data_IF_670043861538
#
_entry.id   IF_670043861538
#
_cell.length_a   1.000
_cell.length_b   1.000
_cell.length_c   1.000
_cell.angle_alpha   90.00
_cell.angle_beta   90.00
_cell.angle_gamma   90.00
#
_symmetry.space_group_name_H-M   'P 1'
#
loop_
_entity.id
_entity.type
_entity.pdbx_description
1 polymer ?
#
# COMPACT_ATOMS: atom_id res chain seq x y z
N UNK A 1 21.21 19.81 54.68
CA UNK A 1 19.77 19.66 54.49
C UNK A 1 18.97 20.52 53.56
N UNK A 2 19.77 20.25 52.09
CA UNK A 2 19.05 21.18 51.30
C UNK A 2 18.31 20.25 50.17
N UNK A 3 16.96 20.57 50.16
CA UNK A 3 16.31 19.67 48.83
C UNK A 3 16.46 19.55 47.62
N UNK A 4 16.34 18.74 46.57
CA UNK A 4 16.33 18.42 45.56
C UNK A 4 15.01 19.48 44.61
N UNK A 5 15.27 20.52 44.11
CA UNK A 5 14.93 20.96 43.18
C UNK A 5 14.19 20.27 41.84
N UNK A 6 13.25 19.47 41.84
CA UNK A 6 12.57 18.97 40.51
C UNK A 6 12.37 20.10 39.38
N UNK A 7 13.58 20.41 39.10
CA UNK A 7 12.87 21.50 37.35
C UNK A 7 11.85 20.31 36.92
N UNK A 8 10.57 20.69 36.35
CA UNK A 8 9.32 20.69 35.68
C UNK A 8 10.08 20.20 34.35
N UNK A 9 9.42 19.93 33.72
CA UNK A 9 9.62 19.91 32.54
C UNK A 9 9.31 21.17 31.52
N UNK A 10 10.57 21.32 30.83
CA UNK A 10 10.47 23.28 30.26
C UNK A 10 9.47 22.84 28.61
N UNK A 11 8.13 23.41 29.20
CA UNK A 11 7.32 23.99 27.77
C UNK A 11 8.10 24.61 26.85
N UNK A 12 8.38 24.40 25.43
CA UNK A 12 8.79 25.28 24.57
C UNK A 12 7.77 26.01 23.91
N UNK A 13 7.99 27.29 24.22
CA UNK A 13 6.96 28.47 23.67
C UNK A 13 6.97 28.32 22.06
N UNK A 14 6.38 28.20 21.49
CA UNK A 14 6.42 28.02 19.59
C UNK A 14 6.31 30.02 19.46
N UNK A 15 7.40 30.80 18.85
CA UNK A 15 7.57 31.71 18.86
C UNK A 15 6.67 32.28 17.51
N UNK A 16 5.76 33.53 17.27
CA UNK A 16 5.01 33.69 16.71
C UNK A 16 5.19 33.29 14.95
N UNK A 17 3.98 33.35 14.92
CA UNK A 17 3.29 33.16 13.19
C UNK A 17 3.65 32.19 12.10
N UNK A 18 3.19 30.99 12.37
CA UNK A 18 3.55 30.47 10.95
C UNK A 18 2.34 29.17 11.82
N UNK A 19 1.54 28.80 10.99
CA UNK A 19 0.42 28.10 10.94
C UNK A 19 0.67 26.44 12.49
N UNK A 20 0.82 26.84 13.75
CA UNK A 20 0.83 26.02 14.91
C UNK A 20 -0.63 25.94 15.22
N UNK A 21 -0.42 24.18 15.32
CA UNK A 21 -1.27 23.25 15.52
C UNK A 21 -2.45 24.34 16.50
N UNK A 22 -4.24 23.85 15.68
CA UNK A 22 -4.86 23.71 16.86
C UNK A 22 -5.61 22.76 18.04
N UNK A 23 -4.59 21.80 17.97
CA UNK A 23 -4.69 21.26 19.41
C UNK A 23 -4.76 21.82 20.89
N UNK A 24 -4.36 22.92 20.75
CA UNK A 24 -4.53 23.67 22.00
C UNK A 24 -5.59 24.18 22.27
N UNK A 25 -6.89 23.60 22.52
CA UNK A 25 -7.79 24.34 23.80
C UNK A 25 -7.43 24.49 24.70
N UNK A 26 -7.04 25.78 24.88
CA UNK A 26 -7.58 26.45 26.24
C UNK A 26 -8.83 26.00 26.62
N UNK A 27 -8.82 25.07 27.65
CA UNK A 27 -9.47 24.94 28.04
C UNK A 27 -10.86 26.73 28.89
N UNK A 28 -11.68 26.88 28.30
CA UNK A 28 -12.57 28.08 28.45
C UNK A 28 -11.97 29.65 27.57
N UNK A 29 -11.48 28.70 26.33
CA UNK A 29 -11.99 29.79 25.23
C UNK A 29 -13.20 29.94 24.13
N UNK A 30 -14.08 30.27 24.49
CA UNK A 30 -15.27 30.57 23.99
C UNK A 30 -15.04 31.34 22.66
N UNK A 31 -13.73 31.84 22.42
CA UNK A 31 -13.45 32.40 20.78
C UNK A 31 -13.36 31.86 19.48
N UNK A 32 -14.39 31.89 18.54
CA UNK A 32 -14.26 30.97 17.65
C UNK A 32 -12.99 31.27 17.08
N UNK A 33 -12.36 30.75 16.22
CA UNK A 33 -10.73 30.79 15.46
C UNK A 33 -11.23 31.93 14.36
N UNK A 34 -9.87 32.67 14.31
CA UNK A 34 -10.32 34.22 13.50
C UNK A 34 -10.36 33.85 12.76
N UNK A 35 -11.32 34.37 11.77
CA UNK A 35 -11.24 34.37 10.41
C UNK A 35 -10.28 34.39 9.48
N UNK A 36 -8.91 35.06 9.93
CA UNK A 36 -7.84 35.14 9.52
C UNK A 36 -6.89 33.61 9.19
N UNK A 37 -7.77 32.53 10.03
CA UNK A 37 -6.78 31.37 9.79
C UNK A 37 -7.57 30.79 8.91
N UNK A 38 -8.60 30.65 8.31
CA UNK A 38 -9.44 30.20 6.60
C UNK A 38 -8.71 30.37 5.68
N UNK A 39 -7.99 29.21 5.18
CA UNK A 39 -7.36 29.80 3.54
C UNK A 39 -8.35 30.34 2.87
N UNK A 40 -7.94 31.31 1.98
CA UNK A 40 -8.89 32.39 1.59
C UNK A 40 -9.38 31.39 -0.11
N UNK A 41 -10.82 31.97 -0.43
CA UNK A 41 -11.21 30.96 -1.81
C UNK A 41 -10.22 30.98 -2.68
N UNK A 42 -9.81 32.67 -3.15
CA UNK A 42 -8.91 33.12 -3.61
C UNK A 42 -7.37 32.41 -3.74
N UNK A 43 -6.68 31.71 -2.78
CA UNK A 43 -5.98 30.85 -2.90
C UNK A 43 -6.17 29.39 -3.75
N UNK A 44 -7.64 28.94 -3.25
CA UNK A 44 -8.56 28.11 -4.39
C UNK A 44 -8.28 27.79 -5.83
N UNK A 45 -8.51 29.06 -6.05
CA UNK A 45 -8.74 29.74 -7.39
C UNK A 45 -7.46 30.03 -8.05
N UNK A 46 -6.11 29.83 -7.64
CA UNK A 46 -5.21 30.05 -8.64
C UNK A 46 -4.50 28.95 -9.19
N UNK A 47 -5.22 29.29 -10.88
CA UNK A 47 -4.36 28.06 -11.53
C UNK A 47 -3.57 26.68 -10.96
N UNK A 48 -4.33 25.35 -11.77
CA UNK A 48 -2.99 24.42 -11.62
C UNK A 48 -1.69 24.13 -11.45
N UNK A 49 -1.51 25.37 -12.16
CA UNK A 49 0.82 25.37 -12.46
C UNK A 49 1.19 26.29 -11.22
N UNK A 50 0.71 26.43 -10.62
CA UNK A 50 1.40 26.83 -9.07
C UNK A 50 0.66 27.20 -7.71
N UNK A 51 -0.01 25.57 -7.58
CA UNK A 51 -0.65 25.46 -6.62
C UNK A 51 0.49 25.09 -5.66
N UNK A 52 0.80 26.08 -4.57
CA UNK A 52 1.76 25.57 -3.70
C UNK A 52 1.02 24.53 -2.11
N UNK A 53 1.82 23.48 -2.36
CA UNK A 53 0.84 22.37 -1.36
C UNK A 53 0.69 22.72 -0.23
N UNK A 54 -1.04 23.00 -0.25
CA UNK A 54 -1.54 23.64 0.75
C UNK A 54 -1.84 22.50 1.76
N UNK A 55 -1.44 22.77 3.06
CA UNK A 55 -1.33 22.03 4.33
C UNK A 55 -2.95 22.22 5.47
N UNK A 56 -3.43 22.15 5.76
CA UNK A 56 -4.54 21.77 6.79
C UNK A 56 -4.15 21.43 7.70
N UNK A 57 -4.26 21.89 8.92
CA UNK A 57 -4.75 21.91 10.36
C UNK A 57 -6.16 21.17 11.02
N UNK A 58 -6.10 20.00 11.25
CA UNK A 58 -7.85 19.56 12.02
C UNK A 58 -8.38 21.27 12.78
N UNK A 59 -9.39 20.96 12.54
CA UNK A 59 -10.20 22.44 13.04
C UNK A 59 -10.04 23.73 12.52
N UNK A 60 -9.46 23.44 10.88
CA UNK A 60 -9.13 24.94 10.10
C UNK A 60 -9.67 24.86 9.47
N UNK A 61 -10.67 25.77 8.88
CA UNK A 61 -11.32 26.25 7.88
C UNK A 61 -10.74 26.12 6.56
N UNK A 62 -11.34 25.11 5.45
CA UNK A 62 -10.38 24.78 4.04
C UNK A 62 -11.45 25.56 3.38
N UNK A 63 -12.32 25.25 3.47
CA UNK A 63 -13.83 26.28 1.74
C UNK A 63 -14.75 26.35 2.07
N UNK A 64 -15.78 27.03 1.77
CA UNK A 64 -17.54 26.92 1.78
C UNK A 64 -17.73 26.04 1.67
N UNK A 65 -18.68 25.65 2.51
CA UNK A 65 -19.69 24.23 2.05
C UNK A 65 -20.69 24.54 0.72
N UNK A 66 -21.03 25.85 0.28
CA UNK A 66 -21.82 26.36 -0.68
C UNK A 66 -21.32 26.47 -2.31
N UNK A 67 -19.64 26.33 -2.52
CA UNK A 67 -19.37 26.95 -3.52
C UNK A 67 -18.68 24.76 -3.62
N UNK A 68 -18.52 24.24 -2.52
CA UNK A 68 -17.40 22.81 -2.68
C UNK A 68 -18.53 21.69 -1.80
N UNK A 69 -17.99 21.05 -2.36
CA UNK A 69 -18.47 19.29 -1.44
C UNK A 69 -17.38 18.98 -0.70
N UNK A 70 -17.80 18.48 0.52
CA UNK A 70 -16.49 17.65 1.34
C UNK A 70 -16.60 16.64 1.18
N UNK A 71 -14.76 16.09 0.28
CA UNK A 71 -14.48 14.88 0.57
C UNK A 71 -14.01 14.24 1.70
N UNK A 72 -12.82 13.05 1.91
CA UNK A 72 -12.07 12.53 2.45
C UNK A 72 -11.47 13.59 3.52
N UNK A 73 -11.61 13.55 4.48
CA UNK A 73 -10.63 13.95 6.09
C UNK A 73 -11.07 15.72 6.26
N UNK A 74 -12.70 15.83 5.93
CA UNK A 74 -12.88 17.11 5.97
C UNK A 74 -14.48 16.97 6.91
N UNK A 75 -14.77 17.78 7.59
CA UNK A 75 -16.24 17.52 7.61
C UNK A 75 -17.09 19.50 7.70
N UNK A 76 -18.43 19.45 7.71
CA UNK A 76 -19.07 20.45 7.59
C UNK A 76 -19.39 20.79 9.08
N UNK A 77 -19.22 22.33 9.33
CA UNK A 77 -19.22 22.87 10.60
C UNK A 77 -20.92 23.18 10.33
N UNK A 78 -21.50 22.83 10.76
CA UNK A 78 -23.08 22.97 10.51
C UNK A 78 -23.85 25.30 10.97
N UNK A 79 -22.20 25.50 12.35
CA UNK A 79 -22.80 26.66 12.54
C UNK A 79 -22.00 27.74 11.35
N UNK A 80 -21.27 27.69 10.90
CA UNK A 80 -20.51 28.44 10.05
C UNK A 80 -20.68 28.10 8.75
N UNK A 81 -21.47 26.92 8.05
CA UNK A 81 -21.98 26.43 7.13
C UNK A 81 -20.27 26.35 6.03
N UNK A 82 -18.70 25.92 6.65
CA UNK A 82 -17.91 25.97 6.30
C UNK A 82 -17.00 24.50 6.34
N UNK A 83 -16.48 23.82 5.15
CA UNK A 83 -15.55 22.81 4.94
C UNK A 83 -14.32 23.14 5.99
N UNK A 84 -14.45 22.07 7.49
CA UNK A 84 -13.04 22.00 8.18
C UNK A 84 -12.32 20.83 7.90
N UNK A 85 -11.04 21.17 7.94
CA UNK A 85 -10.26 19.89 8.15
C UNK A 85 -10.47 19.06 9.37
N UNK A 86 -10.52 17.69 9.46
CA UNK A 86 -10.30 16.83 10.48
C UNK A 86 -9.13 16.48 10.37
N UNK A 87 -8.58 15.90 9.03
CA UNK A 87 -7.09 15.44 9.89
C UNK A 87 -6.08 16.91 9.16
N UNK A 88 -4.51 16.34 9.39
CA UNK A 88 -3.29 17.14 9.26
C UNK A 88 -3.16 16.72 7.29
N UNK A 89 -2.75 17.46 7.03
CA UNK A 89 -1.94 16.99 5.59
C UNK A 89 -2.46 18.02 4.53
N UNK A 90 -2.10 17.21 3.14
CA UNK A 90 -2.39 18.25 2.19
C UNK A 90 -3.68 18.18 1.79
N UNK A 91 -4.27 19.87 1.53
CA UNK A 91 -5.53 19.88 0.57
C UNK A 91 -5.46 19.02 -0.82
N UNK A 92 -6.62 18.44 -1.07
CA UNK A 92 -6.89 18.31 -2.49
C UNK A 92 -8.28 18.52 -2.91
N UNK A 93 -8.14 19.22 -4.22
CA UNK A 93 -9.17 19.49 -4.93
C UNK A 93 -8.71 18.69 -6.17
N UNK A 94 -10.16 18.47 -6.42
CA UNK A 94 -10.59 17.49 -7.75
C UNK A 94 -11.98 18.37 -8.27
N UNK A 95 -11.95 19.42 -8.86
CA UNK A 95 -13.35 20.04 -9.60
C UNK A 95 -13.44 20.78 -8.21
N UNK A 96 -14.70 20.19 -7.45
CA UNK A 96 -15.83 20.87 -6.61
C UNK A 96 -15.24 20.20 -5.39
N UNK A 97 -15.04 18.89 -5.39
CA UNK A 97 -14.34 17.77 -4.48
C UNK A 97 -13.28 18.30 -3.45
N UNK A 98 -13.53 18.83 -2.10
CA UNK A 98 -12.51 18.93 -1.27
C UNK A 98 -11.96 18.23 -0.27
N UNK A 99 -10.93 17.56 -0.02
CA UNK A 99 -10.88 16.48 0.43
C UNK A 99 -8.83 16.88 1.26
N UNK A 100 -8.78 16.13 2.19
CA UNK A 100 -7.48 16.19 2.96
C UNK A 100 -7.10 15.22 3.09
N UNK A 101 -5.81 14.79 1.94
CA UNK A 101 -4.75 13.97 2.28
C UNK A 101 -4.11 14.05 3.34
N UNK A 102 -4.16 13.00 3.95
CA UNK A 102 -3.24 13.09 5.97
C UNK A 102 -2.01 12.48 5.24
N UNK A 103 -0.75 13.34 6.38
CA UNK A 103 0.93 12.92 6.03
C UNK A 103 0.67 11.30 6.36
N UNK A 104 0.07 10.83 7.32
CA UNK A 104 0.01 9.28 7.71
C UNK A 104 -1.45 8.59 7.74
N UNK A 105 -1.23 7.43 7.03
CA UNK A 105 -3.19 6.79 6.89
C UNK A 105 -2.41 4.97 6.83
N UNK A 106 -3.36 4.81 7.62
CA UNK A 106 -3.67 3.25 7.14
C UNK A 106 -3.73 3.06 5.61
N UNK A 107 -4.28 2.02 4.95
CA UNK A 107 -4.29 1.77 3.85
C UNK A 107 -5.70 1.53 3.53
N UNK A 108 -6.59 2.56 2.81
CA UNK A 108 -7.73 2.83 2.44
C UNK A 108 -8.11 1.94 1.28
N UNK A 109 -9.07 1.00 1.71
CA UNK A 109 -9.24 -0.01 0.07
C UNK A 109 -9.92 0.27 -0.76
N UNK A 110 -9.99 0.18 -1.93
CA UNK A 110 -10.58 0.73 -2.98
C UNK A 110 -11.46 0.05 -4.00
N UNK A 111 -12.15 -0.52 -4.79
CA UNK A 111 -12.62 -1.85 -5.48
C UNK A 111 -11.64 -1.47 -7.37
N UNK A 112 -11.03 -2.44 -6.83
CA UNK A 112 -10.09 -2.92 -7.88
C UNK A 112 -8.72 -2.74 -7.86
N UNK A 113 -8.77 -2.42 -6.32
CA UNK A 113 -6.85 -2.34 -5.92
C UNK A 113 -6.67 -3.67 -6.01
N UNK A 114 -5.29 -4.14 -5.99
CA UNK A 114 -4.50 -5.11 -6.05
C UNK A 114 -3.81 -5.65 -4.83
N UNK A 115 -4.03 -6.24 -3.59
CA UNK A 115 -3.39 -5.56 -2.82
C UNK A 115 -2.79 -7.42 -1.78
N UNK A 116 -1.45 -7.54 -1.41
CA UNK A 116 -1.41 -8.60 -0.35
C UNK A 116 -1.84 -8.63 1.07
N UNK A 117 -2.62 -10.00 1.26
CA UNK A 117 -2.47 -10.07 2.48
C UNK A 117 -2.75 -11.33 3.09
N UNK A 118 -2.34 -11.36 4.86
CA UNK A 118 -2.24 -12.43 5.21
C UNK A 118 -3.26 -13.14 6.34
N UNK A 119 -3.52 -14.60 6.12
CA UNK A 119 -4.65 -15.06 6.49
C UNK A 119 -4.46 -15.22 7.92
N UNK A 120 -5.24 -14.14 8.43
CA UNK A 120 -5.50 -14.92 10.01
C UNK A 120 -6.02 -15.53 10.94
N UNK A 121 -7.68 -16.05 10.16
CA UNK A 121 -8.09 -17.08 10.84
C UNK A 121 -9.24 -17.62 9.27
N UNK A 122 -9.44 -19.27 9.94
CA UNK A 122 -10.29 -20.05 8.50
C UNK A 122 -11.52 -19.62 9.49
N UNK A 123 -12.67 -19.46 8.79
CA UNK A 123 -14.14 -19.44 9.21
C UNK A 123 -14.91 -20.24 8.46
N UNK A 124 -16.04 -20.76 8.85
CA UNK A 124 -17.34 -21.18 7.47
C UNK A 124 -17.28 -20.41 6.44
N UNK A 125 -17.06 -21.01 5.10
CA UNK A 125 -17.58 -20.31 4.12
C UNK A 125 -16.47 -19.00 3.91
N UNK A 126 -15.46 -18.82 4.78
CA UNK A 126 -14.68 -17.39 4.07
C UNK A 126 -13.55 -17.71 5.44
N UNK A 127 -12.29 -17.15 4.42
CA UNK A 127 -10.79 -16.76 5.67
C UNK A 127 -10.70 -14.87 5.65
N UNK A 128 -10.34 -15.02 7.00
CA UNK A 128 -10.51 -13.34 6.86
C UNK A 128 -8.83 -13.07 6.61
N UNK A 129 -8.51 -11.97 5.91
CA UNK A 129 -7.56 -11.43 5.72
C UNK A 129 -6.87 -10.75 6.41
N UNK A 130 -5.87 -10.12 6.96
CA UNK A 130 -5.20 -8.56 7.14
C UNK A 130 -4.84 -8.16 5.63
N UNK A 131 -5.22 -7.01 6.07
CA UNK A 131 -4.59 -6.09 4.59
C UNK A 131 -4.29 -4.59 5.13
N UNK A 132 -4.15 -4.81 5.98
CA UNK A 132 -3.24 -3.38 6.85
C UNK A 132 -4.17 -2.13 7.04
N UNK A 133 -5.74 -2.60 6.34
CA UNK A 133 -6.93 -1.36 6.41
C UNK A 133 -7.24 -0.96 8.27
N UNK A 134 -8.34 -0.18 7.62
CA UNK A 134 -9.33 -0.22 9.22
C UNK A 134 -9.69 -1.64 9.87
N UNK A 135 -9.95 -2.26 9.10
CA UNK A 135 -10.80 -4.04 9.16
C UNK A 135 -10.25 -4.66 8.14
N UNK A 136 -10.26 -6.28 8.82
CA UNK A 136 -10.14 -7.16 8.19
C UNK A 136 -11.02 -7.28 6.83
N UNK A 137 -10.22 -8.37 6.13
CA UNK A 137 -10.59 -7.86 4.48
C UNK A 137 -11.14 -9.61 4.79
N UNK A 138 -12.06 -10.07 3.84
CA UNK A 138 -13.17 -11.37 4.01
C UNK A 138 -12.74 -11.97 2.41
N UNK A 139 -12.22 -12.95 2.32
CA UNK A 139 -11.93 -13.68 1.17
C UNK A 139 -13.03 -15.07 1.03
N UNK A 140 -14.21 -14.73 0.66
CA UNK A 140 -14.74 -15.79 0.18
C UNK A 140 -14.65 -17.13 -0.32
N UNK A 141 -15.30 -18.70 0.16
CA UNK A 141 -14.90 -19.77 -0.76
C UNK A 141 -15.45 -19.58 -2.23
N UNK A 142 -16.52 -18.76 -1.89
CA UNK A 142 -16.49 -17.86 -3.31
C UNK A 142 -16.26 -17.63 -4.52
N UNK A 143 -15.47 -16.94 -3.62
CA UNK A 143 -14.41 -15.77 -4.46
C UNK A 143 -12.71 -16.58 -5.00
N UNK A 144 -12.43 -17.89 -4.48
CA UNK A 144 -11.38 -18.84 -5.43
C UNK A 144 -11.11 -19.17 -6.17
N UNK A 145 -10.16 -19.67 -6.90
CA UNK A 145 -10.10 -21.06 -8.08
C UNK A 145 -9.93 -22.13 -7.41
N UNK A 146 -11.42 -22.54 -7.54
CA UNK A 146 -10.87 -24.61 -7.12
C UNK A 146 -10.24 -24.80 -8.00
N UNK A 147 -9.23 -26.13 -7.56
CA UNK A 147 -8.73 -27.05 -7.56
C UNK A 147 -9.35 -27.64 -9.41
N UNK A 148 -8.78 -27.11 -10.54
CA UNK A 148 -9.11 -28.28 -11.50
C UNK A 148 -9.74 -27.35 -12.78
N UNK A 149 -9.63 -26.09 -12.72
CA UNK A 149 -9.90 -24.90 -13.33
C UNK A 149 -11.42 -24.68 -14.02
N UNK A 150 -12.11 -26.14 -13.87
CA UNK A 150 -13.45 -25.88 -13.75
C UNK A 150 -14.20 -25.29 -13.02
N UNK A 151 -15.00 -24.47 -13.41
CA UNK A 151 -16.31 -23.77 -12.55
C UNK A 151 -17.15 -24.38 -12.20
N UNK A 152 -17.20 -25.36 -11.25
CA UNK A 152 -17.93 -26.33 -10.84
C UNK A 152 -18.56 -25.55 -9.41
N UNK A 153 -20.01 -26.39 -9.46
CA UNK A 153 -20.86 -26.25 -7.95
C UNK A 153 -20.13 -25.94 -6.97
N UNK A 154 -19.65 -25.68 -5.88
CA UNK A 154 -19.20 -25.80 -5.01
C UNK A 154 -19.45 -26.89 -4.05
N UNK A 155 -19.05 -27.34 -3.38
CA UNK A 155 -19.21 -28.60 -2.46
C UNK A 155 -19.00 -28.49 -0.84
N UNK A 156 -19.92 -29.14 -0.35
CA UNK A 156 -19.89 -29.34 1.05
C UNK A 156 -18.51 -29.85 1.44
N UNK A 157 -18.13 -30.75 0.86
CA UNK A 157 -16.66 -31.33 0.96
C UNK A 157 -15.56 -30.10 0.91
N UNK A 158 -15.63 -29.11 0.00
CA UNK A 158 -14.83 -28.22 -0.25
C UNK A 158 -14.54 -27.00 0.91
N UNK A 159 -16.00 -26.97 1.59
CA UNK A 159 -15.99 -26.37 3.05
C UNK A 159 -15.36 -27.55 4.30
N UNK A 160 -15.59 -27.81 4.41
CA UNK A 160 -14.52 -29.17 5.50
C UNK A 160 -12.94 -29.04 5.09
N UNK A 161 -12.20 -28.81 3.69
CA UNK A 161 -10.82 -29.12 2.95
C UNK A 161 -10.51 -27.51 2.62
N UNK A 162 -11.54 -26.58 3.67
CA UNK A 162 -11.09 -25.05 3.24
C UNK A 162 -9.32 -24.64 3.40
N UNK A 163 -8.48 -25.50 5.03
CA UNK A 163 -7.54 -25.18 5.14
C UNK A 163 -6.11 -25.69 4.30
N UNK A 164 -6.77 -27.17 3.11
CA UNK A 164 -6.28 -27.60 2.35
C UNK A 164 -5.41 -26.15 1.33
N UNK A 165 -6.21 -25.01 1.06
CA UNK A 165 -6.20 -23.91 0.46
C UNK A 165 -5.28 -23.08 0.78
N UNK A 166 -5.60 -22.61 1.70
CA UNK A 166 -5.27 -21.89 3.20
C UNK A 166 -5.36 -21.59 4.22
N UNK A 167 -3.94 -21.95 4.65
CA UNK A 167 -4.09 -21.70 6.33
C UNK A 167 -4.10 -20.52 6.87
N UNK A 168 -3.85 -20.27 8.40
CA UNK A 168 -3.60 -18.98 8.88
C UNK A 168 -1.99 -18.85 8.85
N UNK A 169 -1.89 -17.80 8.86
CA UNK A 169 -0.59 -17.31 8.38
C UNK A 169 0.06 -17.15 6.75
N UNK A 170 -0.18 -18.09 5.87
CA UNK A 170 -0.39 -17.73 4.40
C UNK A 170 -0.46 -16.29 4.12
N UNK A 171 0.27 -16.13 2.92
CA UNK A 171 0.35 -14.50 2.46
C UNK A 171 -0.41 -15.14 0.79
N UNK A 172 -1.57 -13.93 0.51
CA UNK A 172 -2.00 -14.08 -0.75
C UNK A 172 -2.17 -12.45 -1.21
N UNK A 173 -2.09 -12.72 -2.88
CA UNK A 173 -2.37 -11.83 -3.22
C UNK A 173 -3.76 -11.82 -4.17
N UNK A 174 -4.26 -10.75 -3.81
CA UNK A 174 -5.80 -10.46 -4.13
C UNK A 174 -6.23 -9.66 -4.54
N UNK A 175 -7.32 -9.29 -5.04
CA UNK A 175 -8.07 -7.92 -5.46
C UNK A 175 -9.35 -7.62 -4.96
N UNK A 176 -10.04 -6.66 -4.90
CA UNK A 176 -10.31 -5.90 -3.50
C UNK A 176 -11.79 -5.96 -4.95
N UNK A 177 -12.50 -7.08 -4.44
CA UNK A 177 -14.14 -6.76 -5.15
C UNK A 177 -14.96 -5.85 -4.78
N UNK A 178 -15.39 -5.39 -3.71
CA UNK A 178 -16.14 -4.82 -2.82
C UNK A 178 -15.88 -4.02 -1.17
N UNK A 179 -15.81 -3.27 -1.49
CA UNK A 179 -16.40 -2.23 -0.19
C UNK A 179 -17.72 -1.89 0.38
N UNK A 180 -17.77 -2.44 1.68
CA UNK A 180 -19.41 -2.06 2.03
C UNK A 180 -19.25 -1.01 3.00
N UNK A 181 -20.44 -0.49 3.10
CA UNK A 181 -20.41 0.85 3.56
C UNK A 181 -20.20 0.56 5.33
N UNK A 182 -20.01 -0.43 5.95
CA UNK A 182 -19.34 -0.54 7.14
C UNK A 182 -17.76 -0.56 7.42
N UNK A 183 -17.36 -0.61 6.05
CA UNK A 183 -15.80 -0.31 5.89
C UNK A 183 -15.05 -2.35 5.56
N UNK A 184 -16.00 -3.06 5.80
CA UNK A 184 -15.82 -4.38 5.23
C UNK A 184 -15.35 -4.69 3.78
N UNK A 185 -14.31 -5.63 3.90
CA UNK A 185 -13.91 -5.73 2.35
C UNK A 185 -13.96 -7.05 1.85
N UNK A 186 -15.01 -6.94 0.86
CA UNK A 186 -14.43 -8.06 0.05
C UNK A 186 -13.37 -8.81 -0.71
N UNK A 187 -12.41 -9.51 -0.58
CA UNK A 187 -11.65 -9.88 -2.14
C UNK A 187 -11.98 -10.96 -2.53
N UNK A 188 -11.69 -11.36 -3.54
CA UNK A 188 -11.49 -12.11 -4.86
C UNK A 188 -10.21 -12.69 -5.10
N UNK A 189 -9.75 -13.63 -5.41
CA UNK A 189 -8.41 -14.46 -6.39
C UNK A 189 -8.88 -15.02 -7.86
N UNK A 190 -9.79 -14.57 -8.92
CA UNK A 190 -10.64 -15.34 -9.82
C UNK A 190 -9.37 -15.06 -11.20
N UNK A 191 -8.70 -14.20 -11.17
CA UNK A 191 -7.63 -14.48 -11.90
C UNK A 191 -6.43 -15.11 -11.42
N UNK A 192 -5.99 -16.13 -12.52
CA UNK A 192 -4.60 -17.12 -12.43
C UNK A 192 -3.24 -16.43 -11.90
N UNK A 193 -3.28 -14.93 -12.12
CA UNK A 193 -2.13 -14.00 -11.61
C UNK A 193 -2.19 -14.22 -9.93
N UNK A 194 -3.30 -14.25 -9.57
CA UNK A 194 -3.68 -14.42 -8.05
C UNK A 194 -3.89 -15.70 -7.04
N UNK A 195 -3.51 -15.59 -5.98
CA UNK A 195 -3.14 -17.17 -5.23
C UNK A 195 -2.13 -16.64 -4.49
N UNK A 196 -1.62 -17.81 -3.77
CA UNK A 196 -0.98 -18.30 -2.65
C UNK A 196 0.87 -17.65 -3.47
N UNK A 197 1.12 -16.92 -2.16
CA UNK A 197 2.59 -16.09 -2.66
C UNK A 197 3.51 -17.21 -2.39
N UNK A 198 4.77 -17.54 -2.87
CA UNK A 198 5.51 -18.52 -2.43
C UNK A 198 7.49 -18.18 -3.57
N UNK A 199 8.48 -18.73 -2.50
CA UNK A 199 9.18 -18.26 -3.84
C UNK A 199 9.96 -17.40 -3.52
N UNK A 200 9.68 -16.32 -2.32
CA UNK A 200 10.07 -14.90 -1.65
C UNK A 200 10.18 -14.55 -0.77
N UNK A 201 10.34 -13.23 -0.54
CA UNK A 201 10.15 -12.46 0.73
C UNK A 201 9.05 -11.45 0.92
N UNK A 202 8.51 -10.86 1.81
CA UNK A 202 7.35 -10.16 1.91
C UNK A 202 8.10 -8.19 2.48
N UNK A 203 8.19 -7.30 1.73
CA UNK A 203 8.60 -6.02 2.11
C UNK A 203 7.55 -5.10 2.60
N UNK A 204 7.33 -4.68 3.20
CA UNK A 204 6.25 -3.49 4.31
C UNK A 204 6.58 -2.42 3.90
N UNK A 205 5.77 -1.30 3.01
CA UNK A 205 6.02 0.21 3.38
C UNK A 205 5.31 0.49 3.76
N UNK A 206 5.04 2.21 3.47
CA UNK A 206 3.90 2.97 3.89
C UNK A 206 3.04 2.77 2.63
N UNK A 207 1.67 2.54 2.57
CA UNK A 207 0.58 2.44 1.41
C UNK A 207 0.77 3.85 0.99
N UNK A 208 0.71 5.20 1.10
CA UNK A 208 1.58 6.35 0.93
C UNK A 208 2.60 6.57 -0.53
N UNK A 209 3.26 5.36 -0.03
CA UNK A 209 4.73 5.54 -1.23
C UNK A 209 4.61 4.80 -2.31
N UNK A 210 2.89 3.94 -2.88
CA UNK A 210 2.90 3.41 -3.51
C UNK A 210 1.96 3.69 -4.54
N UNK A 211 2.88 4.12 -5.72
CA UNK A 211 1.76 4.77 -6.63
C UNK A 211 0.62 3.96 -7.38
N UNK A 212 -0.29 4.23 -7.57
CA UNK A 212 -1.20 3.50 -9.12
C UNK A 212 -0.40 3.40 -10.37
N UNK A 213 -0.28 2.38 -10.88
CA UNK A 213 0.05 2.01 -11.91
C UNK A 213 -0.75 1.01 -12.86
N UNK A 214 -0.14 0.93 -14.32
CA UNK A 214 -1.16 0.32 -15.10
C UNK A 214 -1.19 -1.17 -15.15
N UNK A 215 0.03 -1.70 -14.33
CA UNK A 215 0.55 -2.77 -13.93
C UNK A 215 0.75 -2.98 -12.66
N UNK A 216 0.78 -3.72 -11.65
CA UNK A 216 1.28 -3.72 -10.52
C UNK A 216 2.45 -4.82 -10.04
N UNK A 217 2.26 -5.67 -11.17
CA UNK A 217 3.19 -7.04 -11.47
C UNK A 217 4.34 -6.16 -12.25
N UNK A 218 6.20 -6.11 -11.70
CA UNK A 218 6.99 -5.45 -12.30
C UNK A 218 7.62 -6.81 -11.99
N UNK A 219 8.91 -6.98 -13.39
CA UNK A 219 10.01 -7.84 -13.39
C UNK A 219 11.44 -6.87 -13.75
N UNK A 220 12.17 -7.07 -13.24
CA UNK A 220 13.31 -6.05 -12.68
C UNK A 220 14.38 -7.47 -13.27
N UNK A 221 14.39 -7.17 -14.60
CA UNK A 221 15.33 -8.52 -15.26
C UNK A 221 16.67 -7.95 -15.07
N UNK A 222 17.14 -6.96 -14.84
CA UNK A 222 18.74 -6.50 -14.91
C UNK A 222 19.83 -7.34 -14.04
N UNK A 223 18.52 -7.61 -13.04
CA UNK A 223 19.53 -8.77 -11.56
C UNK A 223 19.95 -9.59 -12.43
N UNK A 224 21.36 -10.02 -11.71
CA UNK A 224 21.60 -11.74 -11.62
C UNK A 224 20.34 -12.96 -11.93
N UNK A 225 21.14 -13.72 -12.75
CA UNK A 225 19.82 -15.28 -12.81
C UNK A 225 18.40 -15.10 -13.52
N UNK A 226 18.58 -13.53 -14.62
CA UNK A 226 17.35 -13.85 -14.88
C UNK A 226 16.11 -12.88 -13.84
N UNK A 227 16.85 -12.22 -13.71
CA UNK A 227 15.92 -11.35 -12.33
C UNK A 227 14.93 -11.69 -11.52
N UNK A 228 14.19 -11.01 -11.06
CA UNK A 228 13.12 -11.25 -9.93
C UNK A 228 11.80 -10.45 -10.42
N UNK A 229 10.71 -10.49 -9.78
CA UNK A 229 9.39 -10.47 -10.29
C UNK A 229 8.91 -9.77 -8.49
N UNK A 230 8.13 -8.40 -8.58
CA UNK A 230 7.62 -8.20 -7.62
C UNK A 230 6.20 -7.49 -8.03
N UNK A 231 4.80 -7.92 -6.88
CA UNK A 231 3.90 -7.60 -6.88
C UNK A 231 3.38 -6.81 -5.55
N UNK A 232 3.36 -5.50 -6.31
CA UNK A 232 3.44 -4.09 -5.66
C UNK A 232 2.34 -4.25 -4.92
N UNK A 233 1.68 -4.55 -4.16
CA UNK A 233 0.47 -4.41 -3.28
C UNK A 233 0.03 -2.89 -2.99
N UNK A 234 -1.09 -2.20 -3.50
CA UNK A 234 -1.14 -0.74 -3.16
C UNK A 234 -1.55 -1.06 -1.44
N UNK A 235 -1.97 -1.82 -0.74
CA UNK A 235 -1.91 -1.54 0.66
C UNK A 235 -0.08 -1.48 1.62
N UNK A 236 0.86 -1.46 0.64
CA UNK A 236 2.47 -0.78 1.37
C UNK A 236 3.21 -2.33 1.35
N UNK A 237 2.28 -3.18 0.85
CA UNK A 237 2.63 -4.85 1.50
C UNK A 237 3.29 -5.25 0.14
N UNK A 238 4.58 -5.52 -0.32
CA UNK A 238 5.36 -5.74 -1.52
C UNK A 238 6.03 -7.27 -1.33
N UNK A 239 5.65 -8.30 -2.57
CA UNK A 239 6.03 -9.67 -2.69
C UNK A 239 7.08 -9.42 -3.62
N UNK A 240 8.43 -9.95 -3.18
CA UNK A 240 9.67 -10.01 -4.29
C UNK A 240 9.65 -11.31 -4.24
N UNK A 241 9.65 -12.01 -5.46
CA UNK A 241 10.10 -13.61 -5.63
C UNK A 241 10.94 -13.52 -6.47
N UNK A 242 11.48 -14.88 -6.81
CA UNK A 242 12.14 -15.72 -8.10
C UNK A 242 11.17 -15.00 -9.35
N UNK A 243 12.03 -14.57 -10.49
CA UNK A 243 11.20 -14.50 -11.59
C UNK A 243 11.05 -16.37 -12.31
N UNK A 244 9.45 -15.86 -12.96
CA UNK A 244 8.79 -16.96 -13.34
C UNK A 244 8.22 -16.34 -14.75
N UNK A 245 8.69 -17.06 -15.64
CA UNK A 245 8.20 -16.31 -17.25
C UNK A 245 6.58 -16.48 -17.04
N UNK A 246 5.65 -15.83 -16.89
CA UNK A 246 4.52 -16.05 -16.93
C UNK A 246 3.90 -15.04 -18.31
N UNK A 247 3.48 -16.14 -18.91
CA UNK A 247 2.56 -15.59 -20.23
C UNK A 247 1.22 -15.05 -20.12
N UNK A 248 0.98 -13.61 -20.17
CA UNK A 248 0.24 -12.73 -20.19
C UNK A 248 -1.19 -13.21 -20.77
N UNK A 249 -0.75 -13.47 -22.33
CA UNK A 249 -1.59 -13.93 -23.32
C UNK A 249 -2.51 -14.77 -23.21
N UNK A 250 -1.75 -15.81 -22.41
CA UNK A 250 -2.52 -17.01 -22.38
C UNK A 250 -3.60 -17.11 -20.81
N UNK A 251 -3.36 -16.07 -20.15
CA UNK A 251 -4.43 -15.91 -18.63
C UNK A 251 -5.62 -15.40 -18.97
N UNK A 252 -5.41 -14.53 -20.55
CA UNK A 252 -7.01 -13.57 -20.43
C UNK A 252 -7.86 -14.19 -21.41
N UNK A 253 -7.70 -15.59 -21.52
CA UNK A 253 -8.39 -15.79 -23.00
C UNK A 253 -9.87 -16.66 -22.20
N UNK A 254 -10.57 -16.28 -22.56
CA UNK A 254 -11.67 -17.53 -22.53
C UNK A 254 -11.07 -18.59 -23.71
N UNK A 255 -11.26 -20.04 -23.90
CA UNK A 255 -11.09 -20.72 -24.80
C UNK A 255 -10.24 -21.09 -25.24
N UNK A 256 -9.57 -22.33 -24.96
CA UNK A 256 -8.71 -23.28 -25.23
C UNK A 256 -8.19 -24.64 -24.79
N UNK A 257 -8.17 -25.36 -24.61
CA UNK A 257 -7.35 -26.54 -24.26
C UNK A 257 -5.90 -26.18 -24.36
N UNK A 258 -5.50 -25.98 -23.50
CA UNK A 258 -3.61 -25.23 -23.09
C UNK A 258 -3.37 -26.50 -22.33
N UNK A 259 -2.73 -27.58 -23.04
CA UNK A 259 -1.69 -28.65 -22.45
C UNK A 259 -0.49 -28.14 -22.44
N UNK A 260 -0.13 -27.06 -21.82
CA UNK A 260 1.35 -26.52 -21.99
C UNK A 260 1.50 -25.95 -20.40
N UNK A 261 2.45 -26.33 -19.76
CA UNK A 261 3.08 -25.39 -18.56
C UNK A 261 2.50 -23.74 -18.63
N UNK A 262 1.85 -23.33 -17.58
CA UNK A 262 1.82 -21.72 -17.41
C UNK A 262 2.48 -21.61 -15.56
N UNK A 263 3.71 -21.04 -15.78
CA UNK A 263 4.59 -20.62 -14.76
C UNK A 263 3.72 -19.30 -14.22
N UNK A 264 3.09 -19.41 -13.08
CA UNK A 264 2.52 -17.87 -12.28
C UNK A 264 3.29 -17.88 -11.31
N UNK A 265 3.58 -16.32 -10.20
CA UNK A 265 4.28 -16.02 -9.27
C UNK A 265 4.04 -16.96 -8.48
N UNK A 266 3.50 -18.29 -8.37
CA UNK A 266 3.10 -18.92 -7.39
C UNK A 266 3.88 -20.28 -8.21
N UNK A 267 4.92 -20.14 -8.92
CA UNK A 267 5.75 -21.36 -9.38
C UNK A 267 5.55 -22.00 -10.93
N UNK A 268 6.13 -22.72 -11.07
CA UNK A 268 5.90 -23.60 -12.33
C UNK A 268 4.79 -25.12 -12.43
N UNK A 269 3.82 -24.42 -13.27
CA UNK A 269 2.56 -25.82 -13.61
C UNK A 269 1.62 -25.87 -14.60
N UNK A 270 1.47 -26.71 -15.15
CA UNK A 270 0.29 -26.65 -16.33
C UNK A 270 -1.20 -25.61 -15.96
N UNK A 271 -1.75 -25.07 -16.75
CA UNK A 271 -2.92 -24.24 -16.30
C UNK A 271 -4.21 -25.65 -15.96
N UNK A 272 -3.82 -26.26 -14.57
CA UNK A 272 -4.47 -27.51 -14.05
C UNK A 272 -3.59 -28.00 -13.19
N UNK A 273 -2.11 -27.55 -12.52
CA UNK A 273 -1.74 -28.43 -11.16
C UNK A 273 -1.92 -27.33 -10.35
N UNK A 274 -3.06 -28.17 -9.63
CA UNK A 274 -3.92 -27.97 -8.38
C UNK A 274 -3.16 -27.98 -7.25
N UNK A 275 -1.56 -28.90 -7.10
CA UNK A 275 -0.39 -29.21 -6.10
C UNK A 275 0.21 -27.80 -6.23
N UNK A 276 0.50 -27.39 -7.74
CA UNK A 276 1.07 -25.72 -7.24
C UNK A 276 0.38 -24.78 -6.87
N UNK A 277 -0.51 -24.29 -6.93
CA UNK A 277 -0.98 -23.31 -6.70
C UNK A 277 -1.25 -22.83 -5.31
N UNK A 278 -1.67 -23.79 -4.39
CA UNK A 278 -1.69 -24.16 -3.04
C UNK A 278 -0.50 -24.90 -2.39
N UNK A 279 0.42 -25.14 -2.94
CA UNK A 279 1.32 -25.69 -1.62
C UNK A 279 2.18 -24.86 -1.08
N UNK A 280 2.68 -25.46 -0.10
CA UNK A 280 3.49 -24.32 1.22
C UNK A 280 4.95 -24.98 0.40
N UNK A 281 5.16 -26.06 -0.64
CA UNK A 281 6.93 -25.94 -0.50
C UNK A 281 7.58 -24.75 -1.54
N UNK A 282 8.46 -24.16 -1.28
CA UNK A 282 9.16 -23.39 -1.97
C UNK A 282 10.29 -24.43 -2.74
N UNK A 283 9.89 -24.11 -3.93
CA UNK A 283 11.52 -24.00 -4.93
C UNK A 283 12.31 -24.15 -4.52
N UNK A 284 13.69 -24.92 -4.96
CA UNK A 284 15.25 -24.53 -4.36
C UNK A 284 15.33 -23.29 -5.29
N UNK A 285 15.66 -22.30 -4.54
CA UNK A 285 16.52 -20.80 -4.89
C UNK A 285 17.28 -20.61 -4.89
N UNK A 286 18.18 -20.19 -6.16
CA UNK A 286 20.06 -20.07 -6.21
C UNK A 286 20.59 -19.02 -5.03
N UNK A 287 21.62 -19.14 -4.38
CA UNK A 287 22.18 -18.05 -3.85
C UNK A 287 21.78 -17.05 -4.22
N UNK A 288 22.15 -16.39 -6.03
CA UNK A 288 22.38 -15.22 -6.45
C UNK A 288 20.79 -14.75 -6.48
N UNK A 289 20.41 -15.47 -6.70
CA UNK A 289 18.69 -15.14 -6.87
C UNK A 289 18.24 -14.74 -5.46
N UNK A 290 18.88 -15.34 -4.42
CA UNK A 290 18.29 -14.68 -3.35
C UNK A 290 19.13 -13.44 -2.31
N UNK A 291 20.50 -13.44 -3.14
CA UNK A 291 20.71 -12.13 -2.82
C UNK A 291 20.34 -11.22 -3.45
N UNK A 292 19.72 -11.21 -4.55
CA UNK A 292 18.69 -9.95 -5.52
C UNK A 292 17.32 -9.56 -4.80
N UNK A 293 17.28 -10.77 -3.99
CA UNK A 293 15.88 -10.67 -3.33
C UNK A 293 15.87 -10.06 -2.08
N UNK A 294 17.04 -9.73 -1.59
CA UNK A 294 17.00 -9.34 -0.20
C UNK A 294 18.35 -8.00 -0.59
N UNK A 295 18.35 -7.32 -1.98
CA UNK A 295 19.03 -6.38 -2.31
C UNK A 295 17.61 -5.44 -2.35
N UNK A 296 16.59 -5.82 -3.39
CA UNK A 296 15.65 -5.06 -3.38
C UNK A 296 14.56 -5.07 -2.47
N UNK A 297 14.64 -6.05 -1.23
CA UNK A 297 14.01 -5.65 -0.06
C UNK A 297 14.71 -4.33 0.55
N UNK A 298 16.30 -4.35 0.83
CA UNK A 298 16.85 -3.39 1.63
C UNK A 298 16.68 -2.31 0.13
N UNK A 299 16.49 -2.27 -0.77
CA UNK A 299 16.05 -0.95 -1.27
C UNK A 299 14.50 -0.45 -1.38
N UNK A 300 13.78 -0.85 -0.55
CA UNK A 300 12.74 -0.63 -0.41
C UNK A 300 12.70 -0.43 1.03
N UNK A 301 13.10 -1.12 1.92
CA UNK A 301 12.91 -0.42 3.10
C UNK A 301 13.97 0.93 3.02
N UNK A 302 14.98 1.43 2.03
CA UNK A 302 15.65 2.65 2.32
C UNK A 302 14.45 3.90 1.39
N UNK A 303 13.56 3.41 0.60
CA UNK A 303 12.04 3.88 0.27
C UNK A 303 11.69 4.49 1.06
N UNK A 304 11.09 3.79 1.94
CA UNK A 304 10.10 3.15 3.09
C UNK A 304 10.89 4.31 4.32
N UNK A 305 12.41 4.30 4.44
CA UNK A 305 12.65 5.24 5.55
C UNK A 305 13.28 6.58 5.14
N UNK A 306 13.19 7.08 3.96
CA UNK A 306 13.32 8.13 3.19
C UNK A 306 12.04 9.10 2.63
N UNK A 307 10.94 8.04 2.55
CA UNK A 307 9.91 8.80 2.11
C UNK A 307 10.10 8.97 0.75
N UNK A 308 10.55 7.89 0.17
CA UNK A 308 10.68 7.77 -1.99
C UNK A 308 9.35 7.06 -2.01
N UNK A 309 8.71 7.60 -3.31
CA UNK A 309 7.57 7.04 -4.21
C UNK A 309 8.45 5.61 -5.12
N UNK A 310 7.78 4.54 -4.51
CA UNK A 310 7.89 3.20 -5.53
C UNK A 310 7.50 3.49 -7.10
N UNK A 311 8.98 3.75 -7.79
CA UNK A 311 8.20 3.03 -9.09
C UNK A 311 9.36 2.63 -10.04
N UNK A 312 9.12 1.66 -10.48
CA UNK A 312 9.76 0.97 -11.36
C UNK A 312 11.28 1.21 -12.34
N UNK A 313 11.23 2.86 -12.46
CA UNK A 313 12.53 3.55 -12.69
C UNK A 313 13.44 3.35 -11.60
N UNK A 314 12.98 3.98 -10.80
CA UNK A 314 13.35 4.37 -9.24
C UNK A 314 14.25 3.30 -8.75
N UNK A 315 13.09 1.77 -8.65
CA UNK A 315 13.40 0.62 -8.11
C UNK A 315 15.14 0.06 -9.04
N UNK A 316 14.46 0.55 -10.54
CA UNK A 316 15.57 -0.12 -11.34
C UNK A 316 17.34 0.68 -10.96
N UNK A 317 17.32 1.78 -10.63
CA UNK A 317 18.43 2.44 -10.51
C UNK A 317 18.86 2.38 -9.36
N UNK A 318 18.20 2.43 -8.07
CA UNK A 318 18.74 1.81 -6.64
C UNK A 318 19.34 0.84 -6.55
N UNK A 319 18.75 -0.49 -7.55
CA UNK A 319 18.86 -1.56 -7.56
C UNK A 319 20.55 -1.84 -8.18
N UNK A 320 20.74 -1.01 -9.50
CA UNK A 320 21.45 -0.88 -10.27
C UNK A 320 22.96 0.06 -9.61
N UNK A 321 22.24 0.63 -8.29
CA UNK A 321 23.73 1.17 -7.19
C UNK A 321 23.62 0.28 -6.38
N UNK A 322 22.81 -0.17 -5.84
CA UNK A 322 22.76 -1.36 -4.89
C UNK A 322 24.30 -2.09 -5.28
N UNK A 323 23.97 -3.03 -6.43
CA UNK A 323 24.86 -4.14 -6.89
C UNK A 323 26.20 -3.47 -6.73
N UNK A 324 26.59 -2.08 -7.17
CA UNK A 324 27.75 -1.59 -7.23
C UNK A 324 28.48 -1.24 -6.05
N UNK A 325 27.51 -0.98 -4.74
CA UNK A 325 27.88 -0.66 -3.36
C UNK A 325 27.87 -1.87 -2.62
N UNK A 326 26.67 -2.96 -3.10
CA UNK A 326 27.29 -4.20 -1.89
C UNK A 326 28.55 -4.43 -1.68
N UNK A 327 29.02 -4.52 -3.09
CA UNK A 327 30.32 -4.80 -2.62
C UNK A 327 31.37 -4.37 -2.12
N UNK A 328 31.17 -2.97 -1.07
CA UNK A 328 31.63 -1.76 -0.97
C UNK A 328 31.88 -1.41 0.47
N UNK A 329 30.34 -1.57 1.14
CA UNK A 329 29.84 -1.92 2.27
C UNK A 329 29.15 -2.29 3.32
N UNK A 330 29.18 -2.12 4.75
CA UNK A 330 29.01 -2.88 5.61
C UNK A 330 27.92 -2.65 6.46
N UNK A 331 27.42 -0.85 6.13
CA UNK A 331 26.67 -0.27 6.82
C UNK A 331 25.40 -0.13 6.11
N UNK A 332 24.18 -0.73 6.60
CA UNK A 332 23.07 -0.59 5.61
C UNK A 332 22.32 0.67 5.56
N UNK A 333 22.60 1.26 6.70
CA UNK A 333 22.28 2.85 7.29
C UNK A 333 23.30 4.13 6.06
N UNK A 334 24.46 3.71 5.79
CA UNK A 334 24.81 4.38 4.81
C UNK A 334 24.80 4.17 3.38
N UNK A 335 24.18 3.08 3.21
CA UNK A 335 23.78 2.82 1.36
C UNK A 335 22.41 2.96 1.59
N UNK A 336 21.35 3.20 2.60
CA UNK A 336 20.02 3.63 2.54
C UNK A 336 20.22 5.52 2.17
N UNK A 337 20.84 5.55 2.75
CA UNK A 337 21.39 7.14 2.55
C UNK A 337 21.85 7.76 1.24
N UNK A 338 22.62 6.85 0.78
CA UNK A 338 23.68 7.18 -0.58
C UNK A 338 22.23 6.77 -2.29
N UNK A 339 21.55 5.76 -1.72
CA UNK A 339 20.26 5.09 -2.97
C UNK A 339 19.27 6.56 -2.44
N UNK A 340 19.15 6.73 -1.09
CA UNK A 340 18.04 8.36 -1.11
C UNK A 340 18.95 9.69 -2.02
N UNK A 341 19.91 9.96 -1.47
CA UNK A 341 20.72 10.83 -2.37
C UNK A 341 21.01 10.95 -3.60
N UNK A 342 21.08 10.11 -4.51
CA UNK A 342 21.25 9.77 -5.61
C UNK A 342 19.72 9.90 -6.27
N UNK A 343 18.70 8.72 -5.49
CA UNK A 343 17.15 9.11 -6.19
C UNK A 343 16.43 10.72 -6.12
N UNK A 344 17.40 11.49 -5.21
CA UNK A 344 16.91 13.31 -5.37
C UNK A 344 17.82 13.84 -6.13
N UNK A 345 18.98 13.15 -6.38
CA UNK A 345 20.40 13.65 -7.60
C UNK A 345 19.80 13.77 -8.77
N UNK A 346 19.47 12.69 -9.12
CA UNK A 346 19.13 11.85 -10.26
C UNK A 346 17.59 11.94 -10.91
N UNK A 347 17.15 13.55 -10.44
CA UNK A 347 15.29 13.60 -10.48
C UNK A 347 14.72 12.86 -11.76
N UNK A 348 14.33 12.14 -11.21
CA UNK A 348 13.03 11.34 -12.24
C UNK A 348 12.10 12.06 -12.89
#
# INVERSE_FOLDING_TARGET
MAAPSTKAFRVVQAGRHGAVSSYTHASGSQAPVSEKARISDHAMEEDEEEMATMIAMPGQAVASSTLYMRGHGCYIDATHSEIVASLSGVIERVNKLISVRPIRTRYRPEVGDLVIGRITEVQSRRWKVDIGAKTDASLQLSSINLPGGVQRKKLESDELQMRAFFQEGDLVVAEVQSVFQDGSVGLHTRSLRYGKLRNGALAVVPPVLIRRHKSHFLSLMQLPEKGVDLVLGLNGWIWVSKHVPFDVSKAEGEGSDVKEEMVGPAGRGIAMDIDGVYSDVNETIPAATRDSIALVCLVLAAFAHYGLAVSDTALEHACALGESMQALQADPVAFAKQVADACHAGAL
#
